data_IF_786102891191
#
_entry.id   IF_786102891191
#
_cell.length_a   1.000
_cell.length_b   1.000
_cell.length_c   1.000
_cell.angle_alpha   90.00
_cell.angle_beta   90.00
_cell.angle_gamma   90.00
#
_symmetry.space_group_name_H-M   'P 1'
#
loop_
_entity.id
_entity.type
_entity.pdbx_description
1 polymer ?
#
# COMPACT_ATOMS: atom_id res chain seq x y z
N UNK A 1 35.61 50.22 14.19
CA UNK A 1 34.66 49.35 13.50
C UNK A 1 34.23 48.00 13.70
N UNK A 2 33.47 47.55 13.91
CA UNK A 2 32.73 46.09 14.32
C UNK A 2 32.11 45.75 12.94
N UNK A 3 32.56 44.61 12.44
CA UNK A 3 31.83 43.86 10.95
C UNK A 3 31.78 42.63 12.03
N UNK A 4 30.20 43.02 12.47
CA UNK A 4 29.50 41.83 12.75
C UNK A 4 28.62 41.05 11.27
N UNK A 5 29.57 39.95 11.01
CA UNK A 5 28.90 39.32 9.91
C UNK A 5 28.53 38.11 10.37
N UNK A 6 26.82 37.56 10.06
CA UNK A 6 26.36 36.54 9.80
C UNK A 6 25.43 36.76 10.48
N UNK A 7 24.31 36.72 9.43
CA UNK A 7 22.59 36.75 9.36
C UNK A 7 22.53 35.51 8.49
N UNK A 8 23.21 34.86 7.07
CA UNK A 8 22.89 33.91 6.60
C UNK A 8 22.54 32.43 7.11
N UNK A 9 22.46 32.34 8.17
CA UNK A 9 21.80 30.49 8.40
C UNK A 9 20.74 30.74 9.06
N UNK A 10 20.44 31.90 10.07
CA UNK A 10 19.25 31.98 10.38
C UNK A 10 18.39 32.65 9.47
N UNK A 11 18.13 32.81 8.62
CA UNK A 11 17.01 33.20 7.41
C UNK A 11 16.90 31.95 6.86
N UNK A 12 18.15 31.01 6.29
CA UNK A 12 18.04 29.49 5.83
C UNK A 12 16.90 28.92 6.80
N UNK A 13 17.27 28.85 8.23
CA UNK A 13 16.31 28.04 8.92
C UNK A 13 14.67 28.74 8.75
N UNK A 14 14.54 29.82 8.94
CA UNK A 14 13.38 30.43 9.02
C UNK A 14 12.50 30.01 7.69
N UNK A 15 13.40 30.28 6.23
CA UNK A 15 12.36 29.67 5.12
C UNK A 15 12.48 28.02 4.77
N UNK A 16 12.95 27.12 5.73
CA UNK A 16 12.81 26.09 5.35
C UNK A 16 11.70 25.81 6.52
N UNK A 17 11.63 25.77 7.47
CA UNK A 17 10.33 26.09 8.16
C UNK A 17 9.35 26.59 8.04
N UNK A 18 9.11 27.65 7.18
CA UNK A 18 7.87 28.50 6.51
C UNK A 18 7.75 27.53 5.65
N UNK A 19 8.41 26.63 4.28
CA UNK A 19 8.00 25.70 3.62
C UNK A 19 7.68 24.38 4.44
N UNK A 20 7.93 23.92 5.41
CA UNK A 20 7.60 22.87 6.31
C UNK A 20 5.98 23.16 7.11
N UNK A 21 6.17 24.22 7.32
CA UNK A 21 4.60 24.63 7.81
C UNK A 21 3.79 24.73 6.78
N UNK A 22 3.96 25.07 5.38
CA UNK A 22 3.17 25.03 4.45
C UNK A 22 2.92 23.99 3.85
N UNK A 23 3.54 22.97 3.93
CA UNK A 23 3.15 21.54 3.53
C UNK A 23 2.26 20.76 4.33
N UNK A 24 2.40 21.34 5.61
CA UNK A 24 1.69 20.67 6.60
C UNK A 24 0.06 21.39 6.51
N UNK A 25 0.06 22.62 6.36
CA UNK A 25 -1.00 23.10 6.14
C UNK A 25 -2.08 22.46 4.81
N UNK A 26 -0.79 22.46 3.66
CA UNK A 26 -1.90 21.68 2.23
C UNK A 26 -1.85 20.25 2.67
N UNK A 27 -0.85 19.56 2.89
CA UNK A 27 -1.95 18.33 3.31
C UNK A 27 -2.50 17.93 4.69
N UNK A 28 -2.89 19.16 6.12
CA UNK A 28 -4.08 19.06 6.42
C UNK A 28 -5.39 19.43 5.78
N UNK A 29 -5.19 20.58 4.62
CA UNK A 29 -6.39 20.43 4.11
C UNK A 29 -7.24 19.79 2.92
N UNK A 30 -5.42 18.61 2.20
CA UNK A 30 -6.09 17.73 1.36
C UNK A 30 -6.96 16.58 1.82
N UNK A 31 -6.36 16.37 3.22
CA UNK A 31 -6.99 15.51 4.18
C UNK A 31 -8.84 15.59 4.61
N UNK A 32 -8.91 17.12 5.01
CA UNK A 32 -10.44 17.89 5.23
C UNK A 32 -10.86 18.00 4.06
N UNK A 33 -10.81 18.06 2.52
CA UNK A 33 -10.89 18.30 1.86
C UNK A 33 -11.39 16.67 1.26
N UNK A 34 -10.91 15.59 1.69
CA UNK A 34 -11.37 14.19 1.35
C UNK A 34 -11.96 13.40 2.18
N UNK A 35 -12.17 13.98 3.23
CA UNK A 35 -13.15 14.08 4.71
C UNK A 35 -14.45 14.14 4.55
N UNK A 36 -14.55 15.84 4.00
CA UNK A 36 -15.80 16.56 3.44
C UNK A 36 -16.14 16.43 2.36
N UNK A 37 -15.93 15.57 0.96
CA UNK A 37 -16.51 15.74 0.06
C UNK A 37 -17.13 14.51 0.04
N UNK A 38 -18.72 14.75 -0.49
CA UNK A 38 -19.99 13.94 -0.29
C UNK A 38 -19.88 12.65 -1.46
N UNK A 39 -19.85 11.90 -0.59
CA UNK A 39 -20.12 10.09 -1.45
C UNK A 39 -22.00 10.57 -1.66
N UNK A 40 -21.80 10.24 -2.90
CA UNK A 40 -23.46 9.65 -3.58
C UNK A 40 -23.85 8.22 -3.56
N UNK A 41 -22.58 7.53 -4.06
CA UNK A 41 -22.99 5.89 -3.61
C UNK A 41 -21.47 5.31 -3.65
N UNK A 42 -21.58 4.15 -2.91
CA UNK A 42 -20.60 3.45 -3.41
C UNK A 42 -20.83 2.12 -2.93
N UNK A 43 -19.75 1.04 -3.59
CA UNK A 43 -20.23 -0.27 -4.01
C UNK A 43 -19.21 -0.85 -4.47
N UNK A 44 -18.85 -2.86 -4.09
CA UNK A 44 -17.96 -3.29 -4.08
C UNK A 44 -17.46 -3.59 -5.60
N UNK A 45 -16.24 -3.48 -6.06
CA UNK A 45 -15.50 -4.00 -7.31
C UNK A 45 -15.01 -5.49 -7.32
N UNK A 46 -14.46 -5.92 -6.56
CA UNK A 46 -13.54 -7.21 -6.38
C UNK A 46 -13.32 -7.23 -4.15
N UNK A 47 -14.76 -7.14 -4.10
CA UNK A 47 -14.74 -7.61 -1.89
C UNK A 47 -13.31 -8.73 -1.40
N UNK A 48 -12.65 -8.13 -0.65
CA UNK A 48 -12.68 -6.82 0.04
C UNK A 48 -11.81 -5.83 -0.51
N UNK A 49 -11.03 -5.56 -1.83
CA UNK A 49 -9.48 -5.40 -2.21
C UNK A 49 -10.07 -3.93 -3.03
N UNK A 50 -11.26 -3.73 -3.29
CA UNK A 50 -11.20 -3.01 -4.59
C UNK A 50 -12.82 -2.24 -4.46
N UNK A 51 -13.00 -0.89 -3.93
CA UNK A 51 -14.08 -0.69 -4.18
C UNK A 51 -14.53 0.69 -5.18
N UNK A 52 -15.59 1.15 -5.35
CA UNK A 52 -16.08 2.30 -6.30
C UNK A 52 -16.47 3.05 -5.78
N UNK A 53 -16.48 4.61 -5.67
CA UNK A 53 -17.13 5.42 -5.24
C UNK A 53 -17.35 6.56 -5.83
N UNK A 54 -19.17 6.47 -5.83
CA UNK A 54 -18.79 8.32 -6.93
C UNK A 54 -19.48 9.14 -5.60
N UNK A 55 -19.02 10.63 -5.95
CA UNK A 55 -18.40 11.33 -5.39
C UNK A 55 -18.95 12.79 -5.79
N UNK A 56 -19.08 13.62 -5.30
CA UNK A 56 -19.36 14.73 -5.69
C UNK A 56 -18.35 16.23 -5.38
N UNK A 57 -17.66 16.13 -6.46
CA UNK A 57 -16.51 17.12 -5.60
C UNK A 57 -16.42 18.19 -6.78
N UNK A 58 -15.99 20.01 -6.07
CA UNK A 58 -16.16 20.98 -7.06
C UNK A 58 -17.68 21.16 -8.07
N UNK A 59 -18.55 20.39 -7.72
CA UNK A 59 -20.11 20.56 -8.29
C UNK A 59 -19.59 19.55 -9.61
N UNK A 60 -18.92 18.32 -9.49
CA UNK A 60 -19.00 17.77 -10.65
C UNK A 60 -19.01 16.17 -9.98
N UNK A 61 -20.06 15.31 -11.01
CA UNK A 61 -19.72 13.62 -10.34
C UNK A 61 -18.27 13.06 -10.70
N UNK A 62 -17.36 12.69 -10.10
CA UNK A 62 -16.66 11.83 -10.23
C UNK A 62 -16.70 10.39 -9.99
N UNK A 63 -15.92 9.51 -10.18
CA UNK A 63 -15.80 8.24 -10.05
C UNK A 63 -14.59 7.69 -9.57
N UNK A 64 -14.07 6.86 -8.43
CA UNK A 64 -12.85 7.04 -7.35
C UNK A 64 -13.22 5.77 -7.19
N UNK A 65 -11.65 4.85 -7.80
CA UNK A 65 -11.76 3.70 -6.71
C UNK A 65 -10.65 3.81 -5.90
N UNK A 66 -11.35 3.16 -4.83
CA UNK A 66 -10.04 2.94 -3.79
C UNK A 66 -9.77 1.55 -3.63
N UNK A 67 -8.87 0.96 -3.48
CA UNK A 67 -7.51 0.14 -3.19
C UNK A 67 -7.63 0.17 -2.07
N UNK A 68 -7.58 -1.52 -1.01
CA UNK A 68 -6.53 -1.63 -0.28
C UNK A 68 -4.93 -1.14 -0.50
N UNK A 69 -4.10 0.18 0.45
CA UNK A 69 -3.43 0.23 0.85
C UNK A 69 -2.35 -0.37 1.27
N UNK A 70 -1.23 -1.30 1.00
CA UNK A 70 -0.39 -1.76 1.64
C UNK A 70 0.71 -0.87 2.58
N UNK A 71 0.97 -1.37 3.36
CA UNK A 71 2.15 -0.42 3.76
C UNK A 71 3.10 -0.46 3.85
N UNK A 72 4.32 0.23 4.05
CA UNK A 72 5.80 -0.36 3.48
C UNK A 72 6.25 -1.73 3.73
N UNK A 73 6.00 -2.16 5.03
CA UNK A 73 6.08 -3.28 5.10
C UNK A 73 5.41 -4.39 4.48
N UNK A 74 4.76 -4.37 4.51
CA UNK A 74 3.59 -5.22 3.48
C UNK A 74 4.03 -5.09 1.90
N UNK A 75 4.54 -4.16 1.71
CA UNK A 75 5.19 -4.19 0.48
C UNK A 75 6.35 -4.61 0.10
N UNK A 76 6.79 -5.21 1.33
CA UNK A 76 8.00 -5.77 1.72
C UNK A 76 8.40 -7.33 1.45
N UNK A 77 6.83 -7.43 2.38
CA UNK A 77 6.70 -8.75 2.47
C UNK A 77 6.13 -9.57 1.15
N UNK A 78 5.06 -8.38 0.22
CA UNK A 78 4.67 -9.01 -1.12
C UNK A 78 5.73 -9.40 -1.97
N UNK A 79 6.08 -8.29 -1.73
CA UNK A 79 8.07 -8.57 -2.73
C UNK A 79 8.41 -10.08 -2.12
N UNK A 80 8.88 -10.31 -1.09
CA UNK A 80 9.69 -11.54 -0.55
C UNK A 80 8.75 -12.60 -1.07
N UNK A 81 7.07 -12.98 -1.03
CA UNK A 81 6.10 -13.70 -1.48
C UNK A 81 6.36 -14.02 -2.74
N UNK A 82 6.79 -12.92 -3.47
CA UNK A 82 6.82 -12.84 -5.05
C UNK A 82 8.28 -13.64 -5.60
N UNK A 83 9.36 -13.38 -4.88
CA UNK A 83 10.55 -13.72 -5.03
C UNK A 83 10.39 -15.24 -4.75
N UNK A 84 9.65 -15.93 -3.34
CA UNK A 84 9.49 -17.16 -3.58
C UNK A 84 8.53 -17.79 -4.12
N UNK A 85 7.89 -17.10 -4.61
CA UNK A 85 6.95 -18.14 -5.77
C UNK A 85 7.49 -17.92 -7.01
N UNK A 86 8.81 -17.24 -7.51
CA UNK A 86 9.31 -17.55 -8.71
C UNK A 86 10.39 -18.13 -8.68
N UNK A 87 10.50 -18.73 -7.25
CA UNK A 87 11.49 -19.69 -7.18
C UNK A 87 11.14 -21.02 -7.28
N UNK A 88 10.03 -21.33 -6.87
CA UNK A 88 9.13 -22.51 -6.69
C UNK A 88 7.96 -22.78 -7.68
N UNK A 89 8.12 -21.59 -8.85
CA UNK A 89 7.47 -21.93 -10.21
C UNK A 89 8.44 -23.31 -11.16
N UNK A 90 7.85 -24.31 -11.15
CA UNK A 90 8.53 -25.78 -11.33
C UNK A 90 7.92 -25.66 -13.23
N UNK A 91 7.19 -24.69 -13.21
CA UNK A 91 6.15 -24.91 -14.62
C UNK A 91 6.71 -23.69 -15.37
N UNK A 92 7.38 -23.03 -16.63
CA UNK A 92 7.25 -22.15 -17.50
C UNK A 92 5.27 -21.54 -17.96
N UNK A 93 5.42 -20.41 -17.33
CA UNK A 93 4.10 -19.81 -17.30
C UNK A 93 3.22 -19.63 -18.60
N UNK A 94 4.45 -19.23 -19.36
CA UNK A 94 3.98 -19.69 -21.24
C UNK A 94 3.20 -20.98 -21.35
N UNK A 95 3.20 -21.94 -21.15
CA UNK A 95 3.09 -23.22 -21.11
C UNK A 95 1.71 -23.42 -20.55
N UNK A 96 1.04 -22.82 -19.92
CA UNK A 96 0.04 -22.54 -18.98
C UNK A 96 -1.14 -21.59 -20.02
N UNK A 97 -0.80 -21.52 -21.12
CA UNK A 97 -1.20 -21.06 -22.31
C UNK A 97 -2.31 -19.78 -21.84
N UNK A 98 -3.20 -19.58 -21.15
CA UNK A 98 -4.37 -18.53 -20.96
C UNK A 98 -3.71 -17.70 -19.34
N UNK A 99 -3.80 -16.50 -19.77
CA UNK A 99 -3.36 -15.63 -18.30
C UNK A 99 -4.71 -16.26 -16.94
N UNK A 100 -5.60 -16.50 -17.13
CA UNK A 100 -7.06 -17.77 -16.18
C UNK A 100 -6.31 -18.55 -15.72
N UNK A 101 -5.70 -19.66 -16.57
CA UNK A 101 -5.30 -20.80 -16.26
C UNK A 101 -3.56 -20.47 -15.10
N UNK A 102 -2.88 -19.24 -15.78
CA UNK A 102 -1.70 -19.17 -14.86
C UNK A 102 -2.02 -18.73 -13.57
N UNK A 103 -3.23 -17.71 -13.44
CA UNK A 103 -3.69 -17.48 -12.39
C UNK A 103 -4.38 -17.85 -11.19
N UNK A 104 -4.83 -19.19 -11.81
CA UNK A 104 -5.34 -19.98 -11.03
C UNK A 104 -4.04 -21.11 -10.56
N UNK A 105 -3.08 -21.47 -11.44
CA UNK A 105 -2.34 -21.88 -10.61
C UNK A 105 -0.72 -21.35 -9.86
N UNK A 106 -1.09 -20.02 -9.48
CA UNK A 106 -0.58 -19.36 -9.00
C UNK A 106 -1.15 -19.36 -7.69
N UNK A 107 -2.60 -19.10 -7.96
CA UNK A 107 -3.44 -18.97 -6.52
C UNK A 107 -2.87 -20.61 -5.73
N UNK A 108 -3.32 -21.84 -6.56
CA UNK A 108 -2.74 -22.91 -5.79
C UNK A 108 -1.41 -22.81 -5.54
N UNK A 109 -0.33 -22.34 -6.09
CA UNK A 109 0.55 -22.65 -5.10
C UNK A 109 1.08 -21.35 -4.05
N UNK A 110 0.13 -20.48 -3.97
CA UNK A 110 0.04 -19.68 -2.62
C UNK A 110 -0.74 -20.08 -1.83
N UNK A 111 -1.86 -21.21 -2.07
CA UNK A 111 -2.39 -21.69 -0.92
C UNK A 111 -1.55 -23.00 0.00
N UNK A 112 -0.63 -23.30 -1.29
CA UNK A 112 0.01 -24.52 -0.73
C UNK A 112 0.90 -24.19 0.24
N UNK A 113 2.04 -23.29 -0.33
CA UNK A 113 2.87 -22.56 0.61
C UNK A 113 2.18 -21.70 1.79
N UNK A 114 1.16 -21.31 1.63
CA UNK A 114 0.15 -20.47 3.05
C UNK A 114 0.12 -21.51 4.16
N UNK A 115 -0.22 -23.11 3.76
CA UNK A 115 -0.72 -23.94 4.11
C UNK A 115 0.09 -24.95 4.99
N UNK A 116 1.52 -24.87 4.02
CA UNK A 116 2.63 -25.65 4.93
C UNK A 116 3.15 -24.59 5.59
N UNK A 117 3.39 -23.28 5.49
CA UNK A 117 3.68 -22.67 6.99
C UNK A 117 3.07 -22.45 7.93
N UNK A 118 1.53 -22.56 7.46
CA UNK A 118 1.10 -22.64 8.90
C UNK A 118 1.22 -23.80 9.85
N UNK A 119 1.47 -24.99 9.08
CA UNK A 119 1.55 -26.53 9.76
C UNK A 119 2.67 -26.25 10.51
N UNK A 120 4.12 -25.77 9.63
CA UNK A 120 5.82 -25.66 9.95
C UNK A 120 5.39 -24.77 11.40
N UNK A 121 4.61 -23.77 11.60
CA UNK A 121 4.17 -23.00 13.43
C UNK A 121 3.50 -23.46 13.62
N UNK A 122 2.51 -24.68 13.75
CA UNK A 122 2.02 -25.59 14.73
C UNK A 122 2.87 -26.61 15.54
N UNK A 123 3.78 -26.92 14.81
CA UNK A 123 4.51 -28.31 15.25
C UNK A 123 5.56 -28.07 16.53
N UNK A 124 6.01 -26.53 15.93
CA UNK A 124 6.57 -25.53 16.73
C UNK A 124 6.53 -25.81 18.54
N UNK A 125 5.35 -25.72 18.73
CA UNK A 125 4.91 -25.44 19.75
C UNK A 125 4.12 -27.26 20.41
N UNK A 126 5.18 -28.13 19.73
CA UNK A 126 4.25 -29.35 20.47
C UNK A 126 5.54 -29.70 21.37
N UNK A 127 6.91 -29.26 21.00
CA UNK A 127 8.42 -30.19 21.27
C UNK A 127 8.91 -29.25 22.64
N UNK A 128 8.21 -28.59 23.02
CA UNK A 128 8.36 -27.70 24.62
C UNK A 128 7.73 -28.19 25.68
N UNK A 129 6.94 -29.61 25.85
CA UNK A 129 6.12 -30.19 27.14
C UNK A 129 6.92 -31.61 26.61
N UNK A 130 8.32 -31.68 27.46
CA UNK A 130 8.58 -33.03 28.24
C UNK A 130 9.50 -32.56 28.82
#
# INVERSE_FOLDING_TARGET
MSKTAKPEKADKIDNIVGMLMEYEKMTIDLMKKASDTPVLDQYDLNAPYAKARIIKEDGAIKYQIVEVQLSDDEKKKLKEIGELLIEELDVDVKRLGSNENAGAYIRKLVETLSSTLRKSSTSSFSNSAT
#
